data_IF_722359313929
#
_entry.id   IF_722359313929
#
_cell.length_a   1.000
_cell.length_b   1.000
_cell.length_c   1.000
_cell.angle_alpha   90.00
_cell.angle_beta   90.00
_cell.angle_gamma   90.00
#
_symmetry.space_group_name_H-M   'P 1'
#
loop_
_entity.id
_entity.type
_entity.pdbx_description
1 polymer ?
#
# COMPACT_ATOMS: atom_id res chain seq x y z
N UNK A 1 -16.75 -10.89 9.49
CA UNK A 1 -15.89 -9.80 8.70
C UNK A 1 -14.84 -8.95 9.06
N UNK A 2 -13.70 -9.15 8.57
CA UNK A 2 -13.18 -8.12 9.10
C UNK A 2 -12.68 -7.02 8.54
N UNK A 3 -12.27 -5.63 9.97
CA UNK A 3 -12.52 -4.12 10.18
C UNK A 3 -10.95 -3.85 8.70
N UNK A 4 -11.14 -3.65 7.27
CA UNK A 4 -10.17 -3.18 6.74
C UNK A 4 -9.82 -1.72 7.52
N UNK A 5 -11.04 -1.25 7.69
CA UNK A 5 -10.19 0.38 8.08
C UNK A 5 -9.64 0.60 9.28
N UNK A 6 -9.06 -0.28 10.05
CA UNK A 6 -8.27 -0.23 11.23
C UNK A 6 -6.39 -0.03 11.01
N UNK A 7 -6.23 0.49 11.56
CA UNK A 7 -4.68 0.65 12.12
C UNK A 7 -3.84 -0.32 12.25
N UNK A 8 -2.85 -0.47 11.62
CA UNK A 8 -1.68 -1.38 11.91
C UNK A 8 -0.38 -0.82 11.78
N UNK A 9 0.46 -1.51 12.54
CA UNK A 9 2.39 -1.30 12.51
C UNK A 9 2.95 -2.35 11.99
N UNK A 10 4.39 -1.64 11.10
CA UNK A 10 5.51 -2.34 11.10
C UNK A 10 6.33 -1.59 11.14
N UNK A 11 7.30 -2.38 12.24
CA UNK A 11 8.37 -1.41 13.01
C UNK A 11 7.57 -0.52 13.53
N UNK A 12 8.17 0.99 13.48
CA UNK A 12 8.02 2.12 13.97
C UNK A 12 7.00 2.63 13.09
N UNK A 13 6.63 2.27 11.73
CA UNK A 13 6.00 2.71 11.23
C UNK A 13 4.39 2.13 11.18
N UNK A 14 3.75 3.48 11.31
CA UNK A 14 1.84 3.32 11.70
C UNK A 14 1.39 3.59 10.24
N UNK A 15 0.43 2.59 10.11
CA UNK A 15 -0.44 2.75 8.65
C UNK A 15 -1.86 2.23 8.77
N UNK A 16 -2.42 3.13 8.13
CA UNK A 16 -3.78 3.59 8.46
C UNK A 16 -5.50 2.61 8.28
N UNK A 17 -4.73 1.79 7.26
CA UNK A 17 -5.72 0.61 6.59
C UNK A 17 -5.07 -0.45 6.78
N UNK A 18 -5.71 -1.77 6.50
CA UNK A 18 -5.51 -2.92 6.59
C UNK A 18 -5.01 -3.42 5.02
N UNK A 19 -5.38 -3.11 4.29
CA UNK A 19 -4.64 -3.06 2.57
C UNK A 19 -3.69 -2.64 2.25
N UNK A 20 -2.60 -3.15 1.59
CA UNK A 20 -1.50 -3.19 0.98
C UNK A 20 -1.75 -3.66 -0.62
N UNK A 21 -1.33 -2.66 -1.44
CA UNK A 21 -0.66 -2.86 -2.72
C UNK A 21 0.51 -3.60 -2.82
N UNK A 22 0.34 -4.98 -3.25
CA UNK A 22 1.75 -5.47 -3.33
C UNK A 22 2.71 -5.04 -4.85
N UNK A 23 3.89 -5.51 -4.35
CA UNK A 23 5.10 -4.87 -6.12
C UNK A 23 4.37 -5.95 -6.79
N UNK A 24 4.52 -5.70 -8.26
CA UNK A 24 4.09 -6.17 -9.07
C UNK A 24 5.40 -5.88 -10.54
N UNK A 25 5.60 -6.16 -10.69
CA UNK A 25 6.83 -5.74 -12.08
C UNK A 25 6.28 -5.38 -13.46
N UNK A 26 6.43 -4.17 -13.34
CA UNK A 26 6.46 -3.26 -14.31
C UNK A 26 4.57 -2.82 -14.89
N UNK A 27 4.13 -3.30 -13.50
CA UNK A 27 2.44 -2.47 -13.30
C UNK A 27 2.62 -1.80 -12.25
N UNK A 28 3.01 -1.78 -10.77
CA UNK A 28 3.04 -1.12 -10.20
C UNK A 28 3.70 0.49 -10.17
N UNK A 29 3.84 1.02 -11.49
CA UNK A 29 4.67 2.86 -11.68
C UNK A 29 3.84 3.55 -11.04
N UNK A 30 4.40 4.81 -10.68
CA UNK A 30 3.86 5.75 -10.19
C UNK A 30 2.72 5.85 -10.21
N UNK A 31 2.06 6.31 -11.42
CA UNK A 31 0.48 6.70 -11.36
C UNK A 31 -0.30 5.61 -11.12
N UNK A 32 0.00 4.80 -10.86
CA UNK A 32 -0.70 3.53 -10.61
C UNK A 32 -0.73 3.56 -8.76
N UNK A 33 0.24 3.71 -7.98
CA UNK A 33 0.59 4.19 -6.41
C UNK A 33 -0.14 4.85 -6.37
N UNK A 34 -0.59 6.04 -6.84
CA UNK A 34 -1.23 7.27 -6.50
C UNK A 34 -2.58 6.84 -6.87
N UNK A 35 -3.03 6.15 -7.39
CA UNK A 35 -3.95 6.06 -7.59
C UNK A 35 -4.61 4.98 -6.63
N UNK A 36 -3.95 4.08 -6.19
CA UNK A 36 -4.03 3.00 -5.46
C UNK A 36 -3.99 3.09 -4.46
N UNK A 37 -3.41 4.72 -3.35
CA UNK A 37 -3.58 5.70 -2.23
C UNK A 37 -4.36 6.33 -2.49
N UNK A 38 -4.98 6.70 -3.15
CA UNK A 38 -6.26 7.77 -3.30
C UNK A 38 -7.91 6.65 -3.06
N UNK A 39 -7.65 5.45 -3.50
CA UNK A 39 -8.38 4.23 -3.42
C UNK A 39 -8.02 3.77 -2.18
N UNK A 40 -7.28 4.23 -1.19
CA UNK A 40 -7.51 3.79 0.51
C UNK A 40 -6.68 2.54 0.31
N UNK A 41 -5.36 2.20 -0.33
CA UNK A 41 -4.74 1.46 0.21
C UNK A 41 -3.61 2.19 1.09
N UNK A 42 -3.51 1.22 2.28
CA UNK A 42 -2.74 2.06 3.90
C UNK A 42 -1.40 1.85 3.35
N UNK A 43 -1.16 0.48 2.67
CA UNK A 43 0.60 1.27 2.54
C UNK A 43 0.29 0.70 0.90
N UNK A 44 1.59 1.46 -0.11
CA UNK A 44 2.18 1.08 -0.89
C UNK A 44 3.23 1.02 -1.36
N UNK A 45 3.98 -0.29 -2.36
CA UNK A 45 4.77 -0.53 -2.91
C UNK A 45 5.70 -0.28 -3.88
N UNK A 46 6.82 0.03 -3.74
CA UNK A 46 7.73 0.35 -5.60
C UNK A 46 8.23 -1.25 -5.99
N UNK A 47 8.62 -1.40 -7.14
CA UNK A 47 9.69 -2.47 -7.87
C UNK A 47 10.54 -2.13 -7.07
N UNK A 48 11.59 -3.75 -7.33
CA UNK A 48 12.78 -3.08 -6.65
C UNK A 48 13.58 -2.31 -7.53
N UNK A 49 14.70 -1.18 -6.99
CA UNK A 49 15.04 -0.29 -7.53
C UNK A 49 16.67 -1.31 -7.48
N UNK A 50 17.55 -0.91 -8.44
CA UNK A 50 18.69 -1.43 -9.09
C UNK A 50 19.80 -0.48 -9.15
#
# INVERSE_FOLDING_TARGET
MTKLNSSFRIGDVEIPHRTVLAPMAGVTNSAFRTIAKEFGAGLVVMEMIS
#
